data_IF_662593145918
#
_entry.id   IF_662593145918
#
_cell.length_a   1.000
_cell.length_b   1.000
_cell.length_c   1.000
_cell.angle_alpha   90.00
_cell.angle_beta   90.00
_cell.angle_gamma   90.00
#
_symmetry.space_group_name_H-M   'P 1'
#
loop_
_entity.id
_entity.type
_entity.pdbx_description
1 polymer ?
#
# COMPACT_ATOMS: atom_id res chain seq x y z
N UNK A 1 -32.47 8.98 10.04
CA UNK A 1 -31.73 7.84 10.06
C UNK A 1 -30.79 7.19 9.12
N UNK A 2 -29.76 7.65 8.99
CA UNK A 2 -28.74 7.29 7.40
C UNK A 2 -28.71 5.47 7.34
N UNK A 3 -29.32 5.25 5.89
CA UNK A 3 -29.33 3.66 5.42
C UNK A 3 -28.49 3.54 4.48
N UNK A 4 -28.30 2.33 4.21
CA UNK A 4 -27.34 2.02 3.49
C UNK A 4 -28.05 0.74 2.86
N UNK A 5 -28.31 0.60 1.36
CA UNK A 5 -28.74 -0.73 0.75
C UNK A 5 -27.49 -1.15 -0.13
N UNK A 6 -27.21 -2.28 -0.10
CA UNK A 6 -26.20 -2.97 -0.81
C UNK A 6 -26.58 -3.85 -1.67
N UNK A 7 -26.70 -4.03 -3.00
CA UNK A 7 -26.79 -5.03 -3.77
C UNK A 7 -25.28 -6.07 -5.04
N UNK A 8 -24.52 -6.89 -4.57
CA UNK A 8 -23.84 -7.25 -5.23
C UNK A 8 -24.66 -7.58 -6.60
N UNK A 9 -24.16 -7.29 -7.79
CA UNK A 9 -24.56 -8.31 -9.16
C UNK A 9 -23.40 -8.89 -9.73
N UNK A 10 -23.28 -10.54 -9.69
CA UNK A 10 -22.35 -11.48 -9.63
C UNK A 10 -22.11 -11.06 -11.36
N UNK A 11 -20.95 -11.57 -12.01
CA UNK A 11 -20.55 -11.52 -13.29
C UNK A 11 -21.11 -12.83 -13.70
N UNK A 12 -21.00 -13.97 -13.02
CA UNK A 12 -21.47 -14.80 -13.89
C UNK A 12 -22.12 -15.39 -12.64
N UNK A 13 -23.13 -16.14 -12.62
CA UNK A 13 -24.15 -17.12 -11.66
C UNK A 13 -23.31 -18.59 -11.73
N UNK A 14 -22.47 -18.67 -12.14
CA UNK A 14 -21.54 -20.38 -12.94
C UNK A 14 -20.55 -20.90 -11.30
N UNK A 15 -20.91 -19.60 -10.56
CA UNK A 15 -19.73 -19.78 -9.58
C UNK A 15 -20.32 -20.38 -8.43
N UNK A 16 -19.78 -21.70 -7.86
CA UNK A 16 -20.02 -22.34 -6.49
C UNK A 16 -19.00 -21.80 -5.67
N UNK A 17 -18.58 -21.29 -5.77
CA UNK A 17 -17.02 -20.37 -4.95
C UNK A 17 -17.51 -19.57 -3.96
N UNK A 18 -16.34 -20.26 -3.32
CA UNK A 18 -15.68 -18.62 -1.81
C UNK A 18 -15.81 -17.33 -2.21
N UNK A 19 -14.93 -17.07 -3.54
CA UNK A 19 -14.61 -16.24 -4.01
C UNK A 19 -15.31 -16.07 -5.22
N UNK A 20 -15.57 -14.89 -5.80
CA UNK A 20 -16.35 -14.21 -7.16
C UNK A 20 -16.44 -12.77 -7.27
N UNK A 21 -16.43 -12.62 -8.93
CA UNK A 21 -16.53 -11.23 -9.62
C UNK A 21 -17.68 -10.46 -9.26
N UNK A 22 -17.91 -9.16 -9.09
CA UNK A 22 -19.31 -8.66 -9.14
C UNK A 22 -19.17 -6.92 -8.89
N UNK A 23 -20.18 -6.52 -9.38
CA UNK A 23 -20.53 -5.12 -9.31
C UNK A 23 -21.05 -4.45 -7.96
N UNK A 24 -20.72 -3.55 -6.88
CA UNK A 24 -21.45 -2.83 -6.10
C UNK A 24 -22.50 -2.01 -6.52
N UNK A 25 -23.77 -2.57 -6.03
CA UNK A 25 -24.81 -1.24 -6.18
C UNK A 25 -25.07 -0.88 -5.34
N UNK A 26 -24.98 0.66 -4.39
CA UNK A 26 -25.41 0.94 -3.36
C UNK A 26 -26.42 2.11 -3.61
N UNK A 27 -27.45 2.36 -2.40
CA UNK A 27 -28.56 3.52 -2.34
C UNK A 27 -28.34 3.65 -0.81
N UNK A 28 -27.38 5.09 -0.75
CA UNK A 28 -27.52 6.22 0.61
C UNK A 28 -28.43 6.59 0.94
N UNK A 29 -29.21 6.49 1.98
CA UNK A 29 -30.35 7.43 2.36
C UNK A 29 -29.68 8.22 3.16
N UNK A 30 -29.18 9.60 3.57
CA UNK A 30 -28.65 10.55 4.57
C UNK A 30 -29.73 11.24 5.61
N UNK A 31 -29.41 11.32 6.39
CA UNK A 31 -30.29 11.65 7.78
C UNK A 31 -30.09 13.38 7.40
N UNK A 32 -31.28 13.96 7.90
CA UNK A 32 -31.10 15.10 7.91
C UNK A 32 -30.17 16.44 8.30
N UNK A 33 -29.81 15.55 9.88
CA UNK A 33 -28.76 16.22 10.11
C UNK A 33 -27.27 16.71 9.25
N UNK A 34 -27.28 15.55 8.25
CA UNK A 34 -26.40 15.69 7.71
C UNK A 34 -26.24 16.99 6.30
N UNK A 35 -25.26 18.03 6.43
CA UNK A 35 -25.28 18.71 5.46
C UNK A 35 -25.33 18.39 4.11
N UNK A 36 -25.69 18.54 3.20
CA UNK A 36 -25.17 17.98 2.01
C UNK A 36 -24.75 18.68 0.98
N UNK A 37 -23.22 18.94 0.82
CA UNK A 37 -22.77 19.11 -0.22
C UNK A 37 -22.40 19.19 -1.47
N UNK A 38 -21.84 19.44 -2.70
CA UNK A 38 -21.97 19.14 -3.59
C UNK A 38 -20.96 18.15 -4.21
N UNK A 39 -19.60 17.65 -3.56
CA UNK A 39 -19.12 16.65 -3.52
C UNK A 39 -19.05 15.44 -2.86
N UNK A 40 -19.07 14.42 -2.94
CA UNK A 40 -19.19 13.18 -2.33
C UNK A 40 -18.00 12.15 -3.17
N UNK A 41 -17.50 11.37 -1.92
CA UNK A 41 -16.98 10.30 -2.30
C UNK A 41 -17.04 9.14 -1.99
N UNK A 42 -17.14 7.79 -2.64
CA UNK A 42 -18.33 6.70 -2.22
C UNK A 42 -16.13 5.47 -2.35
N UNK A 43 -15.67 4.57 -0.86
CA UNK A 43 -14.76 4.14 -0.81
C UNK A 43 -14.90 2.95 -0.05
N UNK A 44 -14.76 1.66 -0.91
CA UNK A 44 -15.31 0.10 -0.61
C UNK A 44 -13.56 -0.06 0.00
N UNK A 45 -12.96 -0.66 1.08
CA UNK A 45 -12.20 -1.58 1.77
C UNK A 45 -12.29 -2.45 2.39
N UNK A 46 -11.52 -3.81 2.10
CA UNK A 46 -11.69 -4.57 2.51
C UNK A 46 -11.13 -4.61 4.02
N UNK A 47 -11.47 -4.81 5.17
CA UNK A 47 -11.30 -4.43 6.43
C UNK A 47 -10.31 -5.32 6.84
N UNK A 48 -10.32 -6.82 6.61
CA UNK A 48 -9.03 -7.82 7.23
C UNK A 48 -7.62 -7.68 6.32
N UNK A 49 -7.48 -7.28 5.29
CA UNK A 49 -6.35 -6.88 4.44
C UNK A 49 -6.09 -5.04 3.92
N UNK A 50 -7.26 -4.39 5.02
CA UNK A 50 -7.14 -2.85 4.55
C UNK A 50 -6.80 -2.40 3.16
N UNK A 51 -7.68 -3.26 2.34
CA UNK A 51 -7.28 -2.87 0.87
C UNK A 51 -8.26 -2.20 0.39
N UNK A 52 -7.71 -0.84 -0.38
CA UNK A 52 -8.73 -0.22 -1.22
C UNK A 52 -9.60 -1.63 -2.32
N UNK A 53 -10.58 -1.26 -2.49
CA UNK A 53 -10.63 -2.57 -3.84
C UNK A 53 -11.32 -1.03 -4.45
N UNK A 54 -12.56 -0.12 -4.05
CA UNK A 54 -12.53 1.13 -5.06
C UNK A 54 -13.02 2.23 -4.89
N UNK A 55 -13.11 3.16 -5.73
CA UNK A 55 -13.27 4.27 -5.02
C UNK A 55 -14.04 4.98 -6.33
N UNK A 56 -15.38 5.93 -5.86
CA UNK A 56 -15.79 6.36 -6.71
C UNK A 56 -16.31 7.82 -6.28
N UNK A 57 -16.24 8.97 -7.03
CA UNK A 57 -16.66 10.21 -6.82
C UNK A 57 -17.76 11.12 -7.91
N UNK A 58 -18.55 11.70 -7.46
CA UNK A 58 -19.13 12.70 -7.80
C UNK A 58 -19.81 13.82 -7.57
N UNK A 59 -20.39 14.34 -8.41
CA UNK A 59 -20.78 15.56 -8.04
C UNK A 59 -22.71 15.61 -8.26
N UNK A 60 -23.01 16.67 -7.53
CA UNK A 60 -24.80 17.08 -7.11
C UNK A 60 -25.60 16.79 -8.08
N UNK A 61 -25.07 16.62 -9.76
CA UNK A 61 -26.05 16.44 -10.78
C UNK A 61 -26.15 14.67 -10.65
N UNK A 62 -26.13 13.95 -10.24
CA UNK A 62 -26.32 12.65 -10.42
C UNK A 62 -27.37 12.26 -9.64
N UNK A 63 -28.95 12.51 -9.95
CA UNK A 63 -30.02 12.07 -9.70
C UNK A 63 -30.24 12.48 -8.36
N UNK A 64 -30.10 13.24 -7.87
CA UNK A 64 -30.79 13.63 -6.48
C UNK A 64 -32.60 13.26 -6.51
N UNK A 65 -32.91 12.10 -6.00
CA UNK A 65 -34.18 12.09 -5.16
C UNK A 65 -34.14 12.64 -3.75
N UNK A 66 -34.37 13.18 -3.18
CA UNK A 66 -34.66 13.61 -1.35
C UNK A 66 -33.92 12.97 -0.51
N UNK A 67 -32.36 13.29 -0.81
CA UNK A 67 -30.62 13.03 -0.35
C UNK A 67 -30.63 11.70 -0.17
N UNK A 68 -31.71 10.96 -1.16
CA UNK A 68 -30.71 9.46 -1.64
C UNK A 68 -29.33 9.55 -2.34
N UNK A 69 -28.75 8.80 -2.45
CA UNK A 69 -27.23 8.85 -3.50
C UNK A 69 -27.41 7.55 -3.72
N UNK A 70 -27.77 6.96 -5.17
CA UNK A 70 -27.51 6.13 -5.83
C UNK A 70 -26.23 5.78 -6.89
N UNK A 71 -25.63 4.93 -5.97
CA UNK A 71 -24.20 4.53 -6.78
C UNK A 71 -24.03 3.39 -7.25
N UNK A 72 -23.56 2.60 -8.64
CA UNK A 72 -23.02 1.72 -8.80
C UNK A 72 -21.16 1.71 -9.39
N UNK A 73 -20.81 0.99 -8.73
CA UNK A 73 -19.20 0.53 -9.00
C UNK A 73 -19.37 0.22 -10.54
N UNK A 74 -17.94 1.23 -11.30
CA UNK A 74 -18.04 1.16 -12.49
C UNK A 74 -17.31 -0.47 -12.95
N UNK A 75 -16.88 -0.50 -11.92
CA UNK A 75 -16.01 -1.85 -12.12
C UNK A 75 -16.26 -3.18 -11.12
N UNK A 76 -15.75 -4.15 -11.46
CA UNK A 76 -16.09 -5.82 -11.17
C UNK A 76 -15.24 -5.86 -10.25
N UNK A 77 -15.68 -6.00 -8.45
CA UNK A 77 -14.74 -6.14 -7.70
C UNK A 77 -14.43 -8.24 -7.16
N UNK A 78 -13.61 -8.53 -6.73
CA UNK A 78 -13.06 -9.80 -6.32
C UNK A 78 -13.69 -9.87 -5.14
N UNK A 79 -14.91 -10.43 -4.49
CA UNK A 79 -15.38 -10.70 -3.44
C UNK A 79 -14.97 -11.80 -3.11
N UNK A 80 -14.70 -11.83 -1.76
CA UNK A 80 -14.37 -13.00 -0.80
C UNK A 80 -14.97 -12.74 1.00
N UNK A 81 -15.85 -14.03 1.37
CA UNK A 81 -16.77 -13.61 2.69
C UNK A 81 -15.59 -13.27 3.45
N UNK A 82 -16.33 -12.07 4.23
CA UNK A 82 -15.38 -11.48 5.27
C UNK A 82 -16.06 -9.81 5.84
N UNK A 83 -15.41 -9.25 6.13
CA UNK A 83 -15.62 -8.08 6.83
C UNK A 83 -15.12 -7.09 5.54
N UNK A 84 -15.70 -6.53 5.23
CA UNK A 84 -15.87 -4.41 4.40
C UNK A 84 -16.41 -3.21 5.25
N UNK A 85 -15.83 -2.30 4.54
CA UNK A 85 -16.10 -1.17 5.35
C UNK A 85 -16.24 -0.47 3.83
N UNK A 86 -17.56 0.51 4.41
CA UNK A 86 -17.11 1.32 2.91
C UNK A 86 -17.61 2.80 3.83
N UNK A 87 -16.56 3.99 3.24
CA UNK A 87 -16.55 4.93 3.52
C UNK A 87 -17.29 6.32 2.48
N UNK A 88 -18.47 6.81 2.83
CA UNK A 88 -19.07 7.99 2.42
C UNK A 88 -18.88 9.50 3.02
N UNK A 89 -18.03 10.01 2.43
CA UNK A 89 -17.57 11.50 2.68
C UNK A 89 -18.41 12.44 1.58
N UNK A 90 -19.11 13.32 2.67
CA UNK A 90 -19.46 14.68 1.72
C UNK A 90 -18.84 15.47 2.56
N UNK A 91 -19.05 16.93 2.13
CA UNK A 91 -17.64 17.78 2.92
C UNK A 91 -16.57 17.09 4.13
N UNK A 92 -17.05 18.15 5.44
CA UNK A 92 -16.53 17.65 6.29
C UNK A 92 -17.27 16.39 6.81
N UNK A 93 -18.03 16.01 6.51
CA UNK A 93 -18.76 14.13 7.30
C UNK A 93 -17.94 13.09 6.46
N UNK A 94 -17.69 12.30 7.44
CA UNK A 94 -17.42 11.61 6.96
C UNK A 94 -18.06 10.13 7.56
N UNK A 95 -18.79 9.00 6.95
CA UNK A 95 -19.52 7.89 7.20
C UNK A 95 -19.20 6.71 7.04
N UNK A 96 -18.80 6.16 8.20
CA UNK A 96 -18.08 4.04 8.00
C UNK A 96 -19.28 3.61 8.02
N UNK A 97 -19.63 2.66 6.96
CA UNK A 97 -20.50 1.41 7.16
C UNK A 97 -20.01 0.12 7.14
N UNK A 98 -20.56 -0.48 8.46
CA UNK A 98 -20.03 -2.21 8.10
C UNK A 98 -20.37 -2.86 7.78
N UNK A 99 -20.27 -3.69 6.47
CA UNK A 99 -20.33 -4.60 5.63
C UNK A 99 -19.87 -5.88 6.08
N UNK A 100 -21.00 -7.36 5.46
CA UNK A 100 -20.26 -8.32 5.50
C UNK A 100 -20.69 -9.06 4.29
N UNK A 101 -19.57 -9.96 3.53
CA UNK A 101 -19.76 -10.93 2.59
C UNK A 101 -20.16 -11.93 3.51
N UNK A 102 -21.04 -12.86 3.08
CA UNK A 102 -21.44 -14.35 3.41
C UNK A 102 -21.07 -15.25 2.37
N UNK A 103 -20.27 -16.55 2.88
CA UNK A 103 -20.28 -17.19 2.18
C UNK A 103 -21.19 -17.73 0.85
N UNK A 104 -22.25 -17.60 1.15
CA UNK A 104 -23.43 -17.67 -0.03
C UNK A 104 -23.46 -16.23 -0.74
N UNK A 105 -22.39 -15.62 -0.64
CA UNK A 105 -22.38 -14.12 -1.83
C UNK A 105 -23.37 -13.57 -1.66
N UNK A 106 -24.33 -13.13 -0.11
CA UNK A 106 -25.06 -11.89 0.13
C UNK A 106 -24.23 -11.14 1.38
N UNK A 107 -24.42 -9.78 0.86
CA UNK A 107 -23.22 -8.68 1.41
C UNK A 107 -24.45 -7.88 2.25
N UNK A 108 -24.30 -8.41 3.92
CA UNK A 108 -25.25 -7.68 4.80
C UNK A 108 -24.30 -6.56 5.41
N UNK A 109 -25.62 -5.50 5.75
CA UNK A 109 -25.26 -4.29 6.35
C UNK A 109 -25.08 -4.14 7.99
N UNK A 110 -24.39 -3.97 8.53
CA UNK A 110 -24.40 -3.77 9.73
C UNK A 110 -23.98 -3.02 11.09
N UNK A 111 -23.75 -1.42 10.28
CA UNK A 111 -24.11 -0.74 11.08
C UNK A 111 -23.85 0.74 10.36
N UNK A 112 -23.60 2.13 10.52
CA UNK A 112 -23.22 2.51 10.49
C UNK A 112 -23.14 3.68 11.25
N UNK A 113 -21.95 4.27 11.52
CA UNK A 113 -21.07 5.45 12.39
C UNK A 113 -20.60 6.50 11.41
N UNK A 114 -21.05 7.99 12.36
CA UNK A 114 -20.25 8.85 12.36
C UNK A 114 -18.48 8.98 12.38
N UNK A 115 -17.64 8.88 11.67
CA UNK A 115 -16.17 8.68 11.92
C UNK A 115 -15.72 10.62 12.57
N UNK A 116 -14.97 10.40 13.81
CA UNK A 116 -14.39 11.62 14.38
C UNK A 116 -13.50 12.43 13.14
N UNK A 117 -13.76 13.70 13.32
CA UNK A 117 -12.50 14.47 12.84
C UNK A 117 -10.92 13.86 13.23
N UNK A 118 -10.30 13.88 12.04
CA UNK A 118 -9.10 13.15 12.22
C UNK A 118 -8.76 11.86 12.71
N UNK A 119 -9.68 11.55 12.67
CA UNK A 119 -9.77 9.77 13.08
C UNK A 119 -9.22 8.96 11.57
N UNK A 120 -8.70 7.79 11.91
CA UNK A 120 -8.28 7.16 10.96
C UNK A 120 -9.12 6.97 9.37
N UNK A 121 -10.70 6.75 9.95
CA UNK A 121 -11.34 6.48 8.13
C UNK A 121 -11.59 8.13 7.82
N UNK A 122 -11.76 9.27 8.86
CA UNK A 122 -11.50 10.89 8.54
C UNK A 122 -10.30 10.74 7.49
N UNK A 123 -9.08 10.67 7.77
CA UNK A 123 -8.31 10.88 7.68
C UNK A 123 -8.04 9.95 5.87
N UNK A 124 -8.01 8.76 5.68
CA UNK A 124 -8.41 8.05 4.70
C UNK A 124 -9.44 8.77 3.72
N UNK A 125 -10.26 9.21 3.96
CA UNK A 125 -11.19 9.37 3.15
C UNK A 125 -11.43 11.08 2.66
N UNK A 126 -10.23 11.60 3.26
CA UNK A 126 -10.14 13.39 3.28
C UNK A 126 -8.80 13.85 2.56
N UNK A 127 -7.81 13.02 3.16
CA UNK A 127 -6.21 13.33 2.51
C UNK A 127 -5.87 12.05 1.37
N UNK A 128 -6.86 11.01 1.18
CA UNK A 128 -5.84 10.02 0.68
C UNK A 128 -6.74 10.02 -0.67
N UNK A 129 -8.27 9.99 -0.61
CA UNK A 129 -8.56 9.98 -1.96
C UNK A 129 -8.19 10.43 -3.25
N UNK A 130 -8.21 9.71 -4.11
CA UNK A 130 -7.61 10.68 -5.53
C UNK A 130 -6.07 11.38 -5.60
N UNK A 131 -5.43 10.79 -4.49
CA UNK A 131 -4.30 10.23 -4.78
C UNK A 131 -3.53 8.93 -5.56
N UNK A 132 -2.70 9.14 -6.74
CA UNK A 132 -2.68 8.55 -7.54
C UNK A 132 -1.61 7.03 -6.81
N UNK A 133 -0.45 7.71 -5.86
CA UNK A 133 -0.07 6.67 -5.29
C UNK A 133 -0.43 6.25 -4.29
N UNK A 134 -0.96 6.71 -3.52
CA UNK A 134 -2.24 5.74 -2.24
C UNK A 134 -2.69 5.24 -2.55
N UNK A 135 -3.66 5.16 -3.91
CA UNK A 135 -4.66 4.03 -4.38
C UNK A 135 -3.66 3.32 -4.64
N UNK A 136 -2.93 2.89 -5.21
CA UNK A 136 -2.02 2.16 -5.51
C UNK A 136 -1.52 1.32 -4.03
N UNK A 137 -0.94 1.99 -3.26
CA UNK A 137 -0.16 1.46 -2.20
C UNK A 137 -1.41 1.29 -1.61
N UNK A 138 -2.54 1.24 -1.15
CA UNK A 138 -3.65 1.08 -0.02
C UNK A 138 -4.62 -0.27 -0.87
N UNK A 139 -4.25 -0.02 -2.29
CA UNK A 139 -4.72 -1.31 -3.27
C UNK A 139 -4.21 -2.58 -3.09
N UNK A 140 -2.90 -2.62 -2.67
CA UNK A 140 -2.08 -3.69 -2.12
C UNK A 140 -2.44 -4.34 -1.17
N UNK A 141 -2.82 -5.61 -1.19
CA UNK A 141 -3.11 -6.56 -0.03
C UNK A 141 -2.14 -6.56 1.41
N UNK A 142 -2.40 -6.33 2.44
CA UNK A 142 -1.81 -6.68 3.16
C UNK A 142 -0.79 -5.48 3.81
N UNK A 143 0.50 -5.54 4.09
CA UNK A 143 1.25 -4.50 4.70
C UNK A 143 0.18 -3.45 5.60
N UNK A 144 -0.02 -4.57 6.67
CA UNK A 144 -1.22 -3.82 7.82
C UNK A 144 -0.23 -2.71 8.38
N UNK A 145 0.81 -3.18 9.10
CA UNK A 145 1.77 -2.67 9.78
C UNK A 145 2.17 -1.62 8.82
N UNK A 146 2.75 -1.41 8.02
CA UNK A 146 3.25 -0.10 7.14
C UNK A 146 2.16 0.45 6.67
N UNK A 147 0.90 0.22 5.99
CA UNK A 147 -0.55 0.89 6.50
C UNK A 147 -0.85 1.58 7.64
N UNK A 148 -1.19 0.90 8.73
CA UNK A 148 -0.89 1.87 10.55
C UNK A 148 -0.30 3.02 10.65
N UNK A 149 1.20 2.80 10.13
CA UNK A 149 2.06 3.49 10.55
C UNK A 149 2.06 5.18 9.78
N UNK A 150 1.77 4.46 8.68
CA UNK A 150 1.31 5.83 7.52
C UNK A 150 0.26 6.89 8.04
N UNK A 151 -0.81 6.37 8.11
CA UNK A 151 -2.21 6.93 8.87
C UNK A 151 -1.80 7.59 10.17
N UNK A 152 -0.80 6.56 11.12
CA UNK A 152 -0.41 7.37 12.24
C UNK A 152 0.33 8.64 12.31
N UNK A 153 0.84 8.44 11.08
CA UNK A 153 2.33 9.54 10.51
C UNK A 153 1.19 10.74 10.19
N UNK A 154 0.19 10.26 9.63
CA UNK A 154 -0.63 11.39 8.55
C UNK A 154 -1.43 12.16 10.15
N UNK A 155 -2.36 11.47 10.89
CA UNK A 155 -2.77 11.63 12.25
C UNK A 155 -1.53 12.88 12.52
N UNK A 156 -0.75 12.60 13.22
CA UNK A 156 0.61 13.28 13.70
C UNK A 156 0.59 14.43 13.33
N UNK A 157 0.50 14.28 11.59
CA UNK A 157 1.11 15.80 10.62
C UNK A 157 -0.01 16.82 10.80
N UNK A 158 -1.22 16.36 10.73
CA UNK A 158 -2.35 17.25 11.25
C UNK A 158 -2.57 17.56 12.59
N UNK A 159 -2.41 17.10 13.59
CA UNK A 159 -2.08 17.31 14.96
C UNK A 159 -0.81 18.53 15.23
N UNK A 160 0.49 18.21 14.52
CA UNK A 160 1.35 19.52 13.92
C UNK A 160 0.51 20.85 13.14
N UNK A 161 -0.02 20.61 12.39
CA UNK A 161 -0.65 21.73 11.71
C UNK A 161 -1.60 22.59 12.47
N UNK A 162 -2.66 21.29 13.68
CA UNK A 162 -3.19 22.47 14.85
C UNK A 162 -2.86 23.18 15.69
N UNK A 163 -1.56 22.35 16.24
CA UNK A 163 -0.68 23.06 17.11
C UNK A 163 0.17 24.10 16.23
N UNK A 164 0.36 24.30 15.56
CA UNK A 164 1.12 25.44 14.60
C UNK A 164 0.06 26.88 14.47
N UNK A 165 -0.90 26.08 14.12
CA UNK A 165 -2.19 27.50 14.46
C UNK A 165 -2.78 27.75 15.18
N UNK A 166 -2.31 27.52 16.45
CA UNK A 166 -2.51 27.81 17.87
C UNK A 166 -1.39 28.41 18.47
N UNK A 167 -0.72 28.45 17.87
CA UNK A 167 1.34 29.11 18.20
C UNK A 167 1.76 28.17 19.22
N UNK A 168 1.43 26.47 19.18
CA UNK A 168 2.21 25.56 20.12
C UNK A 168 2.88 24.92 19.38
N UNK A 169 4.17 24.75 19.71
CA UNK A 169 5.74 24.48 18.97
C UNK A 169 5.49 22.71 18.32
N UNK A 170 5.68 22.16 17.28
CA UNK A 170 5.66 21.24 16.49
C UNK A 170 6.17 19.50 17.60
N UNK A 171 5.25 18.83 17.66
CA UNK A 171 5.83 17.18 18.21
C UNK A 171 6.66 16.88 17.02
N UNK A 172 8.03 16.86 17.62
CA UNK A 172 8.78 15.77 16.54
C UNK A 172 8.50 14.45 16.28
N UNK A 173 9.28 14.01 15.10
CA UNK A 173 9.15 12.21 14.45
C UNK A 173 10.20 11.78 14.32
N UNK A 174 10.25 10.45 14.57
CA UNK A 174 11.42 9.57 14.64
C UNK A 174 11.04 9.07 13.17
N UNK A 175 11.75 8.96 11.79
CA UNK A 175 11.26 8.35 11.24
C UNK A 175 11.94 7.37 10.22
N UNK A 176 13.40 7.09 11.22
CA UNK A 176 14.09 5.98 10.90
C UNK A 176 13.56 4.74 11.37
N UNK A 177 14.19 4.14 9.87
CA UNK A 177 13.46 2.23 10.08
C UNK A 177 14.20 1.20 10.05
N UNK A 178 13.61 0.06 10.80
CA UNK A 178 14.47 -0.98 10.53
C UNK A 178 13.43 -1.69 9.23
N UNK A 179 13.94 -2.58 8.08
CA UNK A 179 13.18 -3.44 7.11
C UNK A 179 13.70 -4.64 7.02
N UNK A 180 13.44 -5.80 7.73
CA UNK A 180 13.66 -7.13 7.32
C UNK A 180 12.92 -7.34 5.91
N UNK A 181 13.50 -7.74 5.01
CA UNK A 181 13.13 -7.89 3.86
C UNK A 181 14.46 -8.61 2.81
N UNK A 182 14.22 -10.30 2.74
CA UNK A 182 15.15 -10.45 1.10
C UNK A 182 15.05 -10.13 -0.25
N UNK A 183 13.95 -9.05 -0.57
CA UNK A 183 13.88 -8.15 -1.68
C UNK A 183 14.29 -7.39 -1.36
N UNK A 184 14.83 -6.84 -2.20
CA UNK A 184 15.27 -5.01 -2.13
C UNK A 184 13.95 -4.04 -2.59
N UNK A 185 13.75 -4.66 -3.75
CA UNK A 185 12.84 -4.24 -5.02
C UNK A 185 11.39 -3.79 -4.40
N UNK A 186 11.09 -4.60 -3.70
CA UNK A 186 9.69 -5.03 -3.08
C UNK A 186 9.43 -3.34 -1.85
N UNK A 187 10.66 -3.58 -1.35
CA UNK A 187 10.59 -2.67 -0.02
C UNK A 187 11.26 -1.20 -0.43
N UNK A 188 11.85 -1.03 -1.70
CA UNK A 188 12.61 0.08 -2.01
C UNK A 188 10.79 1.07 -2.84
N UNK A 189 10.08 0.15 -3.63
CA UNK A 189 9.16 0.70 -3.84
C UNK A 189 8.11 0.80 -2.60
N UNK A 190 7.76 0.56 -1.87
CA UNK A 190 6.93 1.02 -0.90
C UNK A 190 7.58 2.09 0.19
N UNK A 191 8.98 1.67 0.22
CA UNK A 191 9.17 2.86 0.74
C UNK A 191 9.49 4.06 0.34
N UNK A 192 9.68 4.42 -1.48
CA UNK A 192 9.17 5.41 -2.42
C UNK A 192 7.77 5.95 -2.10
N UNK A 193 6.96 4.90 -1.66
CA UNK A 193 5.11 5.45 -2.09
C UNK A 193 5.35 5.95 -1.01
N UNK A 194 5.78 5.42 0.48
CA UNK A 194 5.44 6.20 1.75
C UNK A 194 6.22 7.52 1.92
N UNK A 195 6.97 7.93 1.11
CA UNK A 195 8.03 9.15 1.13
C UNK A 195 6.74 9.86 0.53
N UNK A 196 6.40 9.49 -0.59
CA UNK A 196 5.56 11.10 -1.79
C UNK A 196 4.09 10.74 -0.86
N UNK A 197 3.60 10.14 0.20
CA UNK A 197 2.21 10.40 0.39
C UNK A 197 2.56 11.06 1.88
N UNK A 198 3.87 11.17 2.54
CA UNK A 198 4.02 11.42 3.91
C UNK A 198 4.47 12.77 3.29
N UNK A 199 4.34 13.44 1.88
CA UNK A 199 4.91 14.68 1.53
C UNK A 199 6.38 14.94 1.81
N UNK A 200 6.99 13.68 2.23
CA UNK A 200 8.74 14.05 2.17
C UNK A 200 9.04 14.64 1.12
N UNK A 201 9.38 15.53 0.78
CA UNK A 201 9.48 16.49 -0.47
C UNK A 201 10.99 15.81 -1.07
N UNK A 202 12.10 15.63 -0.20
CA UNK A 202 13.30 15.60 -0.18
C UNK A 202 13.94 14.30 -1.13
N UNK A 203 14.97 14.32 -1.92
CA UNK A 203 15.84 13.34 -2.35
C UNK A 203 16.14 12.06 -0.89
N UNK A 204 15.71 10.74 -1.96
CA UNK A 204 16.13 9.48 -1.74
C UNK A 204 17.52 9.31 -1.87
N UNK A 205 18.24 8.65 -1.29
CA UNK A 205 20.00 8.42 -1.35
C UNK A 205 19.34 6.97 -1.43
N UNK A 206 19.55 5.87 -2.54
CA UNK A 206 19.18 4.77 -2.04
C UNK A 206 20.99 4.32 -2.47
N UNK A 207 21.69 3.76 -1.01
CA UNK A 207 22.92 2.95 -1.06
C UNK A 207 22.99 1.71 -0.84
N UNK A 208 23.29 1.21 -1.51
CA UNK A 208 24.04 -0.52 -1.73
C UNK A 208 25.27 -0.95 -0.57
N UNK A 209 24.71 -1.02 0.50
CA UNK A 209 26.28 -1.61 1.36
C UNK A 209 27.67 -2.16 0.83
N UNK A 210 27.02 -2.73 -0.05
CA UNK A 210 27.84 -3.79 -0.94
C UNK A 210 28.91 -3.05 -1.91
N UNK A 211 28.47 -1.64 -2.00
CA UNK A 211 29.30 -0.24 -2.57
C UNK A 211 30.07 0.46 -2.17
N UNK A 212 29.68 0.35 -0.01
CA UNK A 212 31.07 1.22 0.67
C UNK A 212 32.06 0.19 0.62
N UNK A 213 32.43 -0.90 0.15
CA UNK A 213 33.79 -1.85 -0.07
C UNK A 213 34.59 -0.90 -1.03
N UNK A 214 35.94 -0.48 -0.74
CA UNK A 214 36.27 0.07 -1.97
C UNK A 214 38.34 -0.22 -1.72
N UNK A 215 39.13 0.34 -2.35
CA UNK A 215 40.44 -0.19 -2.15
C UNK A 215 41.15 0.20 -0.99
N UNK A 216 41.06 1.51 -0.47
CA UNK A 216 41.02 1.70 0.76
C UNK A 216 40.64 1.71 1.72
N UNK A 217 41.11 2.11 2.80
CA UNK A 217 40.44 1.46 4.75
C UNK A 217 39.73 2.53 4.92
N UNK A 218 39.89 4.13 4.33
CA UNK A 218 39.45 4.91 4.74
C UNK A 218 38.40 5.58 4.09
N UNK A 219 38.10 4.78 2.61
CA UNK A 219 36.80 5.15 1.61
C UNK A 219 35.67 4.82 2.00
N UNK A 220 34.85 3.68 2.69
CA UNK A 220 33.77 3.91 3.53
C UNK A 220 32.92 4.91 4.25
N UNK A 221 34.16 5.12 4.81
CA UNK A 221 33.93 6.17 6.11
C UNK A 221 33.92 7.73 5.27
N UNK A 222 34.91 8.23 4.16
CA UNK A 222 35.06 9.53 3.35
C UNK A 222 33.88 9.16 2.63
N UNK A 223 33.25 8.07 2.10
CA UNK A 223 32.15 7.87 1.22
C UNK A 223 30.68 8.04 2.12
N UNK A 224 30.92 7.74 3.44
CA UNK A 224 29.70 8.17 4.23
C UNK A 224 30.01 9.80 4.70
N UNK A 225 30.96 10.16 4.59
CA UNK A 225 30.94 11.40 5.11
C UNK A 225 30.06 12.56 3.68
N UNK A 226 30.66 12.01 2.82
CA UNK A 226 29.77 12.69 1.17
C UNK A 226 28.57 12.65 1.40
N UNK A 227 27.97 11.12 1.16
CA UNK A 227 26.22 11.47 1.68
C UNK A 227 25.83 11.78 2.46
N UNK A 228 26.53 12.51 3.50
CA UNK A 228 25.63 13.27 4.46
C UNK A 228 26.20 14.79 4.57
N UNK A 229 27.47 14.90 3.47
CA UNK A 229 28.19 16.39 3.85
C UNK A 229 26.70 17.33 2.52
N UNK A 230 26.08 16.71 1.65
CA UNK A 230 25.42 16.96 0.73
C UNK A 230 24.07 17.82 1.66
N UNK A 231 24.04 17.49 2.95
CA UNK A 231 23.40 18.35 4.01
C UNK A 231 23.47 19.86 4.29
N UNK A 232 25.30 19.79 4.43
CA UNK A 232 25.58 21.03 4.72
C UNK A 232 25.93 22.38 4.01
N UNK A 233 26.01 21.69 2.27
CA UNK A 233 25.90 22.62 1.72
C UNK A 233 24.80 23.61 0.69
N UNK A 234 23.85 22.88 1.28
CA UNK A 234 22.48 23.34 0.79
C UNK A 234 21.51 24.25 2.15
N UNK A 235 22.28 24.17 3.20
CA UNK A 235 21.89 25.28 4.26
C UNK A 235 22.53 26.12 4.52
N UNK A 236 23.95 26.25 3.21
CA UNK A 236 24.54 28.32 3.30
C UNK A 236 24.74 28.66 2.55
N UNK A 237 23.98 28.32 1.58
CA UNK A 237 23.87 28.93 0.10
C UNK A 237 22.30 29.62 0.03
N UNK A 238 21.97 29.88 0.51
CA UNK A 238 20.28 30.09 0.49
C UNK A 238 19.93 31.45 1.85
N UNK A 239 20.50 31.08 3.14
CA UNK A 239 20.82 32.20 3.81
C UNK A 239 18.77 31.95 4.17
N UNK A 240 18.07 31.13 3.69
CA UNK A 240 16.80 30.67 3.90
C UNK A 240 16.91 29.51 4.86
N UNK A 241 15.94 29.72 6.67
CA UNK A 241 16.08 28.99 6.90
C UNK A 241 14.37 28.25 6.68
N UNK A 242 14.70 27.56 5.75
CA UNK A 242 13.14 27.00 5.01
C UNK A 242 12.91 25.60 5.72
N UNK A 243 12.09 25.19 6.53
CA UNK A 243 11.96 24.26 6.76
C UNK A 243 11.54 22.87 6.10
N UNK A 244 11.60 23.20 5.01
CA UNK A 244 11.32 22.28 3.98
C UNK A 244 12.44 21.80 3.26
N UNK A 245 13.53 21.63 3.60
CA UNK A 245 14.68 21.36 3.16
C UNK A 245 15.43 20.14 4.01
N UNK A 246 14.76 20.01 5.16
CA UNK A 246 15.46 19.26 6.41
C UNK A 246 14.86 17.51 6.39
N UNK A 247 13.97 17.53 5.54
CA UNK A 247 13.62 15.78 5.04
C UNK A 247 14.04 15.55 4.72
N UNK A 248 15.06 14.57 4.76
CA UNK A 248 15.98 13.53 3.79
C UNK A 248 15.85 12.37 4.05
N UNK A 249 15.71 11.50 3.10
CA UNK A 249 15.79 10.16 3.84
C UNK A 249 16.68 9.23 2.61
N UNK A 250 17.59 8.97 3.67
CA UNK A 250 18.67 7.85 3.08
C UNK A 250 18.12 6.44 3.54
N UNK A 251 18.31 5.35 2.52
CA UNK A 251 18.04 4.16 2.67
C UNK A 251 19.22 3.51 2.58
N UNK A 252 19.51 2.50 3.31
CA UNK A 252 20.62 1.47 2.94
C UNK A 252 20.49 0.16 3.30
N UNK A 253 20.94 -0.72 2.32
CA UNK A 253 20.41 -1.71 1.81
C UNK A 253 21.75 -2.48 1.58
N UNK A 254 21.15 -4.19 1.57
CA UNK A 254 22.12 -5.05 2.17
C UNK A 254 22.90 -4.65 3.41
N UNK A 255 22.02 -4.64 4.73
CA UNK A 255 23.19 -4.11 5.75
C UNK A 255 24.07 -5.37 6.33
N UNK A 256 24.08 -6.47 5.66
CA UNK A 256 24.63 -7.63 6.48
C UNK A 256 26.10 -7.70 6.43
N UNK A 257 26.27 -6.55 4.82
CA UNK A 257 27.15 -6.50 4.76
C UNK A 257 28.23 -5.47 5.58
N UNK A 258 27.43 -4.18 6.18
CA UNK A 258 28.16 -3.45 7.60
C UNK A 258 28.84 -4.45 8.70
N UNK A 259 28.07 -5.75 8.66
CA UNK A 259 28.11 -6.41 10.34
C UNK A 259 29.41 -7.88 9.72
N UNK A 260 30.29 -7.66 8.89
CA UNK A 260 31.18 -8.08 8.59
C UNK A 260 32.01 -7.77 9.56
N UNK A 261 33.59 -8.39 9.56
CA UNK A 261 34.35 -8.51 10.46
C UNK A 261 35.19 -7.07 9.45
N UNK A 262 35.32 -5.93 10.36
CA UNK A 262 36.09 -4.78 9.91
C UNK A 262 35.46 -3.33 9.08
N UNK A 263 34.19 -3.79 9.21
CA UNK A 263 32.96 -2.92 9.13
C UNK A 263 32.49 -1.86 10.30
N UNK A 264 32.48 -2.48 11.10
CA UNK A 264 31.84 -2.00 12.14
C UNK A 264 31.68 -0.34 12.78
N UNK A 265 33.25 0.28 12.14
CA UNK A 265 33.66 1.56 12.71
C UNK A 265 32.54 2.27 11.34
N UNK A 266 32.49 1.89 10.40
CA UNK A 266 31.16 1.90 9.01
C UNK A 266 29.55 2.25 9.65
N UNK A 267 29.27 1.26 10.04
CA UNK A 267 28.22 1.26 11.02
C UNK A 267 27.84 2.34 11.74
N UNK A 268 29.06 2.11 13.12
CA UNK A 268 28.81 3.88 13.77
C UNK A 268 29.22 4.99 13.17
N UNK A 269 29.95 4.83 12.05
CA UNK A 269 29.65 6.76 11.49
C UNK A 269 28.63 6.66 11.26
N UNK A 270 27.46 5.89 10.06
CA UNK A 270 26.33 6.08 9.98
C UNK A 270 25.58 6.65 10.94
N UNK A 271 25.53 5.77 12.23
CA UNK A 271 24.75 5.43 13.42
C UNK A 271 24.71 7.15 13.92
N UNK A 272 26.33 7.60 13.79
CA UNK A 272 26.35 8.69 14.37
C UNK A 272 25.88 10.14 13.48
N UNK A 273 25.41 9.61 12.26
CA UNK A 273 24.56 11.13 11.05
C UNK A 273 23.25 10.96 11.68
N UNK A 274 22.74 9.86 12.39
CA UNK A 274 21.91 9.67 12.35
C UNK A 274 20.74 10.55 13.01
N UNK A 275 20.15 11.42 12.80
CA UNK A 275 19.33 12.54 13.41
C UNK A 275 18.52 12.08 13.93
N UNK A 276 18.10 12.71 15.64
CA UNK A 276 16.76 11.96 16.65
C UNK A 276 15.44 12.73 15.88
N UNK A 277 15.36 13.77 14.48
CA UNK A 277 14.04 14.57 14.70
C UNK A 277 14.10 14.94 13.06
N UNK A 278 14.80 15.27 12.21
CA UNK A 278 14.98 15.86 10.81
C UNK A 278 15.18 14.56 9.68
N UNK A 279 16.17 14.14 9.22
CA UNK A 279 15.82 13.14 8.06
C UNK A 279 15.57 11.64 8.62
N UNK A 280 15.27 10.79 8.11
CA UNK A 280 15.13 9.51 8.41
C UNK A 280 16.22 9.00 7.49
N UNK A 281 16.86 7.40 8.14
CA UNK A 281 17.59 6.13 8.30
C UNK A 281 17.27 5.25 7.73
N UNK A 282 16.99 4.61 6.91
CA UNK A 282 16.39 3.29 6.77
C UNK A 282 17.27 2.56 6.78
N UNK A 283 17.23 1.28 7.58
CA UNK A 283 18.16 0.37 7.09
C UNK A 283 17.93 -1.71 7.07
N UNK A 284 17.95 -1.45 5.62
CA UNK A 284 17.34 -2.45 5.04
C UNK A 284 18.46 -3.98 4.85
N UNK A 285 18.08 -5.26 5.21
CA UNK A 285 18.52 -6.45 5.26
C UNK A 285 17.92 -7.28 5.40
N UNK A 286 18.06 -8.78 5.99
CA UNK A 286 17.12 -9.96 6.14
C UNK A 286 17.04 -9.87 7.33
N UNK A 287 16.01 -10.60 8.10
CA UNK A 287 15.97 -10.91 9.65
C UNK A 287 16.70 -10.84 10.62
N UNK A 288 17.59 -12.02 9.67
CA UNK A 288 18.99 -12.31 10.30
C UNK A 288 20.00 -11.19 11.08
N UNK A 289 20.01 -10.55 9.79
CA UNK A 289 20.85 -9.04 10.03
C UNK A 289 20.59 -8.02 10.74
N UNK A 290 18.71 -7.87 10.15
CA UNK A 290 18.16 -7.09 11.70
C UNK A 290 18.29 -7.26 12.88
N UNK A 291 17.82 -8.67 13.44
CA UNK A 291 18.04 -9.01 14.73
C UNK A 291 19.60 -9.08 15.06
N UNK A 292 20.64 -9.56 14.03
CA UNK A 292 21.76 -9.12 14.85
C UNK A 292 22.65 -7.81 15.38
N UNK A 293 22.04 -6.93 14.33
CA UNK A 293 21.85 -5.43 14.47
C UNK A 293 21.03 -4.74 16.30
N UNK A 294 20.35 -5.45 16.22
CA UNK A 294 19.52 -4.74 17.21
C UNK A 294 20.82 -5.53 18.79
N UNK A 295 21.20 -6.57 18.81
CA UNK A 295 21.42 -7.54 20.01
C UNK A 295 23.03 -6.88 19.85
N UNK A 296 23.61 -6.49 18.38
CA UNK A 296 25.17 -6.08 19.15
C UNK A 296 25.30 -4.62 19.08
N UNK A 297 24.61 -3.90 18.93
CA UNK A 297 24.15 -2.12 18.94
C UNK A 297 22.96 -2.35 19.79
N UNK A 298 23.03 -1.76 20.74
CA UNK A 298 22.17 -1.04 22.10
C UNK A 298 21.32 0.14 21.18
N UNK A 299 22.39 0.76 21.05
CA UNK A 299 21.76 2.52 20.54
C UNK A 299 20.49 2.13 19.46
N UNK A 300 20.97 1.38 18.73
CA UNK A 300 19.88 1.01 17.26
C UNK A 300 18.15 1.03 18.02
N UNK A 301 18.33 0.33 19.53
CA UNK A 301 16.77 0.64 20.28
C UNK A 301 16.67 2.43 20.04
N UNK A 302 17.22 2.94 20.60
CA UNK A 302 16.96 3.95 20.62
C UNK A 302 16.43 4.88 19.73
N UNK A 303 17.27 4.65 18.51
CA UNK A 303 16.88 5.63 17.21
C UNK A 303 16.32 4.84 16.41
N UNK A 304 15.99 3.51 16.50
CA UNK A 304 14.93 2.76 15.68
C UNK A 304 13.76 2.61 16.55
N UNK A 305 12.65 2.90 16.60
CA UNK A 305 11.48 2.47 17.51
C UNK A 305 10.80 1.40 16.81
N UNK A 306 10.72 0.44 17.97
CA UNK A 306 9.57 -0.56 17.78
C UNK A 306 8.62 -0.86 16.67
N UNK A 307 7.92 0.51 16.96
CA UNK A 307 6.49 0.71 15.73
C UNK A 307 7.26 0.92 14.52
N UNK A 308 8.45 1.78 14.19
CA UNK A 308 8.94 1.59 13.07
C UNK A 308 9.71 0.47 12.64
N UNK A 309 9.88 -1.07 13.00
CA UNK A 309 10.45 -2.14 12.71
C UNK A 309 9.53 -2.78 11.85
N UNK A 310 9.38 -3.66 10.39
CA UNK A 310 9.01 -4.14 9.32
C UNK A 310 9.33 -5.25 9.28
N UNK A 311 8.88 -6.47 8.67
CA UNK A 311 9.26 -7.66 8.53
C UNK A 311 8.43 -7.81 7.02
N UNK A 312 8.83 -8.26 6.20
CA UNK A 312 8.05 -8.89 4.83
C UNK A 312 7.78 -10.24 5.35
N UNK A 313 6.68 -10.23 5.53
CA UNK A 313 6.01 -12.20 6.00
C UNK A 313 5.60 -12.76 5.01
N UNK A 314 5.55 -13.69 4.75
CA UNK A 314 5.33 -14.81 4.05
C UNK A 314 3.68 -14.14 3.80
N UNK A 315 2.88 -13.72 2.73
CA UNK A 315 2.07 -13.80 2.11
C UNK A 315 0.76 -14.98 2.72
N UNK A 316 -0.59 -14.17 3.49
CA UNK A 316 -1.77 -15.26 3.50
C UNK A 316 -2.32 -15.74 2.30
N UNK A 317 -3.08 -16.53 1.82
CA UNK A 317 -3.18 -17.05 0.43
C UNK A 317 -4.28 -16.18 -0.15
N UNK A 318 -5.43 -15.11 0.91
CA UNK A 318 -6.48 -14.23 0.67
C UNK A 318 -5.40 -12.77 -0.51
N UNK A 319 -4.27 -12.75 0.64
CA UNK A 319 -3.10 -11.89 -0.11
C UNK A 319 -2.78 -12.23 -1.34
N UNK A 320 -2.55 -13.31 -1.57
CA UNK A 320 -1.76 -13.66 -2.72
C UNK A 320 -3.06 -13.78 -4.08
N UNK A 321 -3.86 -14.26 -3.91
CA UNK A 321 -5.43 -14.06 -4.57
C UNK A 321 -5.60 -12.39 -4.95
N UNK A 322 -5.95 -11.95 -4.08
CA UNK A 322 -5.79 -10.45 -4.36
C UNK A 322 -5.21 -9.82 -5.69
N UNK A 323 -3.56 -10.22 -4.68
CA UNK A 323 -2.54 -9.47 -5.60
C UNK A 323 -2.82 -9.65 -6.38
N UNK A 324 -2.88 -11.18 -7.36
CA UNK A 324 -3.13 -11.44 -8.86
C UNK A 324 -3.91 -10.97 -9.88
N UNK A 325 -4.99 -10.54 -8.93
CA UNK A 325 -6.25 -10.10 -9.37
C UNK A 325 -5.73 -8.34 -9.92
N UNK A 326 -5.30 -7.71 -8.87
CA UNK A 326 -4.66 -6.56 -8.81
C UNK A 326 -3.50 -5.86 -9.80
N UNK A 327 -2.46 -7.32 -9.97
CA UNK A 327 -2.04 -6.85 -11.33
C UNK A 327 -2.13 -7.53 -12.47
N UNK A 328 -3.15 -8.03 -12.64
CA UNK A 328 -3.97 -8.29 -13.75
C UNK A 328 -4.79 -6.98 -14.18
N UNK A 329 -5.36 -5.95 -13.24
CA UNK A 329 -5.71 -4.86 -13.71
C UNK A 329 -4.92 -4.07 -13.71
N UNK A 330 -3.85 -3.87 -13.02
CA UNK A 330 -2.75 -3.21 -13.62
C UNK A 330 -2.02 -2.87 -15.09
N UNK A 331 -2.34 -4.33 -15.43
CA UNK A 331 -1.46 -4.91 -16.55
C UNK A 331 -2.65 -4.67 -17.45
N UNK A 332 -3.83 -3.97 -17.26
CA UNK A 332 -5.05 -3.78 -17.85
C UNK A 332 -5.56 -4.80 -18.83
N UNK A 333 -5.01 -6.25 -18.43
CA UNK A 333 -5.38 -7.71 -18.81
C UNK A 333 -6.83 -7.68 -18.15
N UNK A 334 -7.74 -8.11 -18.95
CA UNK A 334 -9.28 -8.59 -18.09
C UNK A 334 -8.85 -10.46 -17.99
N UNK A 335 -9.63 -10.44 -16.78
CA UNK A 335 -9.95 -11.95 -16.74
C UNK A 335 -11.82 -12.44 -16.90
N UNK A 336 -11.73 -13.31 -17.78
CA UNK A 336 -12.65 -14.18 -17.60
C UNK A 336 -13.74 -14.99 -16.25
N UNK A 337 -14.57 -14.91 -16.26
CA UNK A 337 -14.83 -15.59 -14.84
C UNK A 337 -14.29 -16.92 -14.29
N UNK A 338 -14.03 -17.75 -15.32
CA UNK A 338 -13.44 -18.69 -15.50
C UNK A 338 -12.31 -19.05 -15.20
N UNK A 339 -11.46 -17.65 -15.87
CA UNK A 339 -10.48 -17.77 -15.07
C UNK A 339 -9.56 -17.01 -13.78
N UNK A 340 -11.01 -16.74 -13.94
CA UNK A 340 -10.84 -16.52 -12.07
C UNK A 340 -11.29 -17.14 -11.46
N UNK A 341 -12.37 -18.10 -11.64
CA UNK A 341 -12.34 -19.11 -10.81
C UNK A 341 -10.73 -20.22 -11.34
N UNK A 342 -10.20 -20.50 -11.67
CA UNK A 342 -9.55 -21.42 -12.04
C UNK A 342 -8.21 -20.44 -11.59
N UNK A 343 -7.81 -19.47 -10.90
CA UNK A 343 -6.94 -18.72 -10.61
C UNK A 343 -7.47 -18.80 -8.86
N UNK A 344 -8.12 -19.01 -8.43
CA UNK A 344 -8.75 -18.95 -7.08
C UNK A 344 -8.52 -20.50 -6.81
N UNK A 345 -8.89 -21.71 -7.59
CA UNK A 345 -8.67 -22.88 -7.33
C UNK A 345 -7.09 -23.21 -7.33
N UNK A 346 -6.28 -22.65 -8.49
CA UNK A 346 -5.06 -22.86 -8.29
C UNK A 346 -3.94 -22.64 -7.73
N UNK A 347 -4.29 -21.29 -6.83
CA UNK A 347 -3.46 -20.54 -6.07
C UNK A 347 -3.66 -21.27 -4.54
N UNK A 348 -5.27 -21.50 -4.41
CA UNK A 348 -5.12 -22.47 -3.19
C UNK A 348 -4.95 -23.64 -2.85
N UNK A 349 -4.98 -24.59 -4.17
CA UNK A 349 -4.36 -25.78 -3.93
C UNK A 349 -3.18 -25.63 -3.91
N UNK A 350 -2.49 -24.97 -4.12
CA UNK A 350 -0.83 -24.78 -4.35
C UNK A 350 -0.35 -24.07 -3.43
N UNK A 351 -0.80 -23.20 -2.65
CA UNK A 351 -0.87 -23.17 -1.06
C UNK A 351 -1.09 -24.07 -0.12
N UNK A 352 -2.19 -24.73 -0.30
CA UNK A 352 -2.35 -26.61 0.88
C UNK A 352 -1.25 -26.99 0.45
N UNK A 353 -0.70 -27.56 -0.83
CA UNK A 353 0.79 -28.37 -1.21
C UNK A 353 1.83 -28.08 -0.41
N UNK A 354 1.66 -26.63 0.34
CA UNK A 354 2.74 -26.02 0.46
C UNK A 354 3.84 -25.48 -0.45
N UNK A 355 3.38 -25.69 -1.55
CA UNK A 355 4.61 -25.08 -2.99
C UNK A 355 4.63 -23.63 -3.06
N UNK A 356 3.45 -22.98 -2.33
CA UNK A 356 3.57 -21.22 -2.72
C UNK A 356 3.02 -20.61 -1.36
N UNK A 357 3.61 -21.53 -0.10
CA UNK A 357 3.14 -20.89 1.17
C UNK A 357 4.40 -20.15 1.29
N UNK A 358 5.42 -20.24 0.93
CA UNK A 358 6.27 -18.78 1.62
C UNK A 358 6.64 -17.45 0.48
N UNK A 359 5.87 -17.71 -0.83
CA UNK A 359 5.35 -16.50 -1.40
C UNK A 359 4.91 -15.14 -0.98
N UNK A 360 5.98 -14.62 -1.59
CA UNK A 360 5.86 -12.49 -1.28
C UNK A 360 4.93 -12.37 -2.09
N UNK A 361 4.08 -11.12 -1.92
CA UNK A 361 3.57 -10.35 -3.02
C UNK A 361 4.49 -10.03 -4.15
N UNK A 362 6.11 -10.04 -4.07
CA UNK A 362 6.38 -10.18 -5.13
C UNK A 362 6.39 -11.13 -6.01
N UNK A 363 7.09 -12.23 -5.65
CA UNK A 363 6.24 -13.43 -6.11
C UNK A 363 5.16 -13.52 -6.85
N UNK A 364 4.24 -13.34 -6.96
CA UNK A 364 2.66 -13.05 -7.52
C UNK A 364 3.19 -12.42 -8.51
N UNK A 365 3.45 -11.27 -8.33
CA UNK A 365 4.22 -10.41 -9.38
C UNK A 365 4.85 -11.15 -10.97
N UNK A 366 6.49 -11.68 -10.10
CA UNK A 366 6.98 -12.07 -10.79
C UNK A 366 6.50 -13.66 -11.71
N UNK A 367 5.09 -13.98 -10.96
CA UNK A 367 4.51 -15.26 -11.45
C UNK A 367 3.54 -14.64 -12.73
N UNK A 368 3.09 -13.28 -12.66
CA UNK A 368 1.96 -13.00 -13.49
C UNK A 368 3.33 -12.37 -14.96
N UNK A 369 4.21 -11.90 -14.33
CA UNK A 369 5.28 -10.90 -15.26
C UNK A 369 6.29 -11.70 -15.87
N UNK A 370 6.71 -13.00 -15.73
CA UNK A 370 7.42 -14.34 -16.42
C UNK A 370 6.50 -15.13 -16.70
N UNK A 371 5.67 -15.27 -16.68
CA UNK A 371 4.53 -16.90 -17.04
C UNK A 371 3.36 -16.16 -18.08
N UNK A 372 2.58 -15.83 -17.03
CA UNK A 372 1.23 -15.14 -17.15
C UNK A 372 1.56 -14.53 -18.29
N UNK A 373 1.55 -13.35 -18.48
CA UNK A 373 1.87 -12.40 -19.55
C UNK A 373 2.35 -12.48 -20.46
N UNK A 374 3.77 -13.64 -20.69
CA UNK A 374 3.86 -14.41 -22.11
C UNK A 374 3.22 -15.10 -22.55
N UNK A 375 2.69 -16.37 -21.66
CA UNK A 375 1.85 -16.91 -22.08
C UNK A 375 0.10 -16.54 -22.76
N UNK A 376 -0.14 -15.68 -22.06
CA UNK A 376 -1.16 -14.51 -22.71
C UNK A 376 -0.98 -13.95 -24.11
N UNK A 377 0.01 -13.41 -23.95
CA UNK A 377 0.63 -12.73 -25.17
C UNK A 377 1.11 -13.38 -26.60
N UNK A 378 1.65 -14.91 -26.44
CA UNK A 378 1.69 -15.79 -27.60
C UNK A 378 0.52 -16.17 -27.90
N UNK A 379 -0.20 -16.51 -27.00
CA UNK A 379 -1.88 -17.31 -27.84
C UNK A 379 -2.18 -16.30 -28.04
N UNK A 380 -2.30 -14.68 -27.95
CA UNK A 380 -2.98 -13.53 -28.91
C UNK A 380 -2.71 -13.81 -29.94
N UNK A 381 -1.23 -13.41 -29.83
CA UNK A 381 -0.55 -13.52 -31.65
C UNK A 381 -0.97 -14.29 -32.65
N UNK A 382 -1.11 -15.75 -31.61
CA UNK A 382 -1.50 -17.02 -32.70
C UNK A 382 -3.02 -16.76 -33.01
N UNK A 383 -3.94 -16.39 -32.52
CA UNK A 383 -5.45 -15.98 -32.19
C UNK A 383 -5.56 -14.82 -33.44
N UNK A 384 -4.51 -14.06 -33.28
CA UNK A 384 -4.45 -12.64 -34.26
C UNK A 384 -4.34 -13.46 -35.41
N UNK A 385 -3.04 -14.20 -35.60
CA UNK A 385 -2.62 -14.41 -37.04
C UNK A 385 -3.75 -15.41 -37.37
N UNK A 386 -4.38 -15.92 -36.92
CA UNK A 386 -5.48 -16.94 -37.48
C UNK A 386 -6.89 -16.15 -37.50
N UNK A 387 -6.93 -14.52 -37.49
CA UNK A 387 -8.15 -13.73 -37.97
C UNK A 387 -8.77 -13.04 -36.79
N UNK A 388 -8.85 -13.80 -35.44
CA UNK A 388 -9.60 -13.65 -34.55
C UNK A 388 -9.93 -12.41 -34.09
N UNK A 389 -10.87 -11.62 -33.83
CA UNK A 389 -10.69 -10.49 -33.12
C UNK A 389 -10.50 -9.76 -32.23
N UNK A 390 -9.68 -8.92 -32.15
CA UNK A 390 -8.94 -7.95 -30.76
C UNK A 390 -9.82 -8.74 -29.52
N UNK A 391 -10.95 -8.05 -29.45
CA UNK A 391 -11.88 -8.26 -28.34
C UNK A 391 -12.24 -9.37 -27.99
N UNK A 392 -12.02 -10.82 -28.72
CA UNK A 392 -12.08 -12.10 -28.07
C UNK A 392 -11.06 -12.64 -27.45
N UNK A 393 -9.77 -11.73 -28.27
CA UNK A 393 -8.07 -12.11 -27.53
C UNK A 393 -7.72 -11.41 -26.27
N UNK A 394 -8.48 -10.45 -25.59
CA UNK A 394 -8.10 -9.66 -24.77
C UNK A 394 -8.59 -10.27 -23.21
N UNK A 395 -8.88 -11.37 -23.03
CA UNK A 395 -9.47 -12.25 -21.60
C UNK A 395 -7.76 -12.74 -21.55
N UNK A 396 -7.51 -13.22 -20.17
CA UNK A 396 -6.66 -14.47 -19.95
C UNK A 396 -7.68 -15.52 -19.83
N UNK A 397 -7.20 -16.70 -20.52
CA UNK A 397 -7.79 -17.69 -20.58
C UNK A 397 -7.44 -18.56 -19.46
N UNK A 398 -8.10 -20.02 -19.15
CA UNK A 398 -7.26 -20.80 -18.59
C UNK A 398 -5.85 -21.36 -18.69
N UNK A 399 -5.84 -21.40 -19.99
CA UNK A 399 -4.70 -22.03 -20.33
C UNK A 399 -3.87 -21.10 -20.04
N UNK A 400 -4.01 -19.84 -20.09
CA UNK A 400 -2.37 -19.11 -19.98
C UNK A 400 -2.42 -19.22 -18.40
N UNK A 401 -2.18 -20.08 -17.46
CA UNK A 401 -2.49 -19.75 -16.04
C UNK A 401 -1.19 -21.36 -15.91
N UNK A 402 -0.54 -21.60 -16.93
CA UNK A 402 0.40 -22.60 -16.52
C UNK A 402 1.35 -22.42 -15.88
N UNK A 403 1.43 -23.26 -14.29
CA UNK A 403 2.56 -23.48 -13.37
C UNK A 403 3.71 -24.24 -13.58
#
# INVERSE_FOLDING_TARGET
MTRLLTKVVRDSDKTSLTYFSGKLNCILTLDETIDVSEEYSITLYNDYLWMLLHSEAGDKHIKQKERDFSVSFSHSIVWMPGHYFLLFQMGEVVLRFELQMQENGNLLESGCKLCPKYGMEYILAKRISGKPYWNYFNSTPGLIQWKNWLIKRLQQRELNTLRAEHSHGVLPFCNNMLIASETSDFVWRSLLLLTRLADIKNVEERIDCSNLYGPREDYPYNKIDDIFATERYSDKILGLELPDLKDRQYSFHNIGMLLRPGMEGVLDKILSHVPTYYNSVILCGTQKDIDHLRDRYPEIRSKFPVSNCFASEPAAIEELILTFFREAENAKIQLSPESVDRVCRLLSRKYQDGEIRNWTISDVRRYITAQVIPSYTQRSIEAMQQGEPLEEVVNILPEDLAF
#
